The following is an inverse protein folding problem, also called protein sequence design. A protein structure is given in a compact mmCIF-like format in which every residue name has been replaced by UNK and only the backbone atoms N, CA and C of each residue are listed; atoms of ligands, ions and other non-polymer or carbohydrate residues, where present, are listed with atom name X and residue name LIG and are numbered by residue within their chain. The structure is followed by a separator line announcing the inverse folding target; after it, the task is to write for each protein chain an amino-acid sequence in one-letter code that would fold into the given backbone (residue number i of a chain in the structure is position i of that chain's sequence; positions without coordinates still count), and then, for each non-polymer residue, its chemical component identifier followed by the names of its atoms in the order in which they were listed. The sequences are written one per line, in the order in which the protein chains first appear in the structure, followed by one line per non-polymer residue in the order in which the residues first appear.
data_IF_963573615016
#
_entry.id   IF_963573615016
#
_cell.length_a   1.000
_cell.length_b   1.000
_cell.length_c   1.000
_cell.angle_alpha   90.00
_cell.angle_beta   90.00
_cell.angle_gamma   90.00
#
_symmetry.space_group_name_H-M   'P 1'
#
loop_
_entity.id
_entity.type
_entity.pdbx_description
1 polymer ?
#
# COMPACT_ATOMS: atom_id res chain seq x y z
N UNK A 1 -33.23 5.82 4.72
CA UNK A 1 -33.97 5.58 6.19
C UNK A 1 -33.52 7.10 6.79
N UNK A 2 -34.09 7.47 8.06
CA UNK A 2 -33.10 8.32 9.13
C UNK A 2 -33.15 7.65 9.72
N UNK A 3 -31.63 8.17 10.27
CA UNK A 3 -30.47 7.12 11.30
C UNK A 3 -31.14 7.51 12.69
N UNK A 4 -31.84 6.52 13.45
CA UNK A 4 -32.14 6.95 14.89
C UNK A 4 -31.79 7.72 16.06
N UNK A 5 -32.07 8.09 16.12
CA UNK A 5 -31.38 9.28 17.42
C UNK A 5 -30.44 8.61 18.19
N UNK A 6 -29.12 8.97 18.37
CA UNK A 6 -28.21 8.85 19.15
C UNK A 6 -28.91 8.93 20.75
N UNK A 7 -28.98 8.17 21.48
CA UNK A 7 -29.76 8.33 23.07
C UNK A 7 -28.27 7.89 23.76
N UNK A 8 -27.64 6.87 23.47
CA UNK A 8 -26.49 6.98 24.17
C UNK A 8 -25.69 8.02 24.78
N UNK A 9 -24.97 8.05 26.44
CA UNK A 9 -24.15 9.01 26.66
C UNK A 9 -23.05 8.49 27.05
N UNK A 10 -21.88 8.55 26.65
CA UNK A 10 -20.47 8.36 27.58
C UNK A 10 -20.18 9.09 28.00
N UNK A 11 -20.24 9.88 29.32
CA UNK A 11 -19.22 10.73 30.16
C UNK A 11 -17.88 10.11 30.48
N UNK A 12 -17.10 11.36 29.66
CA UNK A 12 -15.26 10.70 30.02
C UNK A 12 -14.92 11.93 30.50
N UNK A 13 -14.00 11.91 31.25
CA UNK A 13 -12.76 12.98 31.77
C UNK A 13 -11.69 13.04 31.06
N UNK A 14 -11.53 14.40 30.78
CA UNK A 14 -10.40 14.51 29.29
C UNK A 14 -9.33 15.92 29.91
N UNK A 15 -8.31 16.08 30.44
CA UNK A 15 -7.37 16.72 30.19
C UNK A 15 -7.30 18.01 29.51
N UNK A 16 -7.12 19.21 29.81
CA UNK A 16 -7.21 20.51 29.17
C UNK A 16 -6.29 19.96 27.60
N UNK A 17 -4.81 19.75 27.89
CA UNK A 17 -4.28 19.19 26.59
C UNK A 17 -5.05 18.61 25.56
N UNK A 18 -5.50 17.28 25.93
CA UNK A 18 -6.73 16.48 24.91
C UNK A 18 -7.69 17.19 24.50
N UNK A 19 -8.72 17.77 25.13
CA UNK A 19 -9.67 19.05 24.80
C UNK A 19 -9.11 20.09 24.20
N UNK A 20 -8.26 20.98 23.91
CA UNK A 20 -7.28 21.14 23.11
C UNK A 20 -7.05 21.05 21.73
N UNK A 21 -6.40 19.56 21.81
CA UNK A 21 -5.90 18.90 20.95
C UNK A 21 -7.36 18.61 19.37
N UNK A 22 -8.40 18.01 20.21
CA UNK A 22 -9.41 17.81 19.59
C UNK A 22 -10.01 18.98 18.99
N UNK A 23 -10.06 20.42 19.96
CA UNK A 23 -10.61 21.60 19.21
C UNK A 23 -9.85 21.88 17.79
N UNK A 24 -8.16 21.58 18.08
CA UNK A 24 -7.79 22.31 17.30
C UNK A 24 -7.59 21.31 15.82
N UNK A 25 -7.77 20.15 15.97
CA UNK A 25 -8.46 19.17 14.91
C UNK A 25 -9.69 19.58 14.61
N UNK A 26 -10.41 19.56 15.39
CA UNK A 26 -11.86 20.14 14.83
C UNK A 26 -11.62 21.29 13.73
N UNK A 27 -10.88 22.05 13.99
CA UNK A 27 -11.42 23.78 13.69
C UNK A 27 -10.80 23.25 12.20
N UNK A 28 -9.66 22.68 12.22
CA UNK A 28 -8.43 22.28 10.99
C UNK A 28 -9.79 21.69 9.78
N UNK A 29 -10.55 20.89 10.58
CA UNK A 29 -11.19 19.77 9.87
C UNK A 29 -12.34 20.42 9.42
N UNK A 30 -13.00 21.40 9.96
CA UNK A 30 -13.99 22.22 9.96
C UNK A 30 -15.48 21.87 10.17
N UNK A 31 -15.21 21.02 11.47
CA UNK A 31 -16.39 20.33 11.86
C UNK A 31 -16.93 21.00 13.13
N UNK A 32 -17.92 21.30 13.15
CA UNK A 32 -18.83 22.17 13.95
C UNK A 32 -18.95 21.61 15.61
N UNK A 33 -19.07 20.60 16.13
CA UNK A 33 -19.48 20.25 17.41
C UNK A 33 -17.86 19.22 17.73
N UNK A 34 -17.61 19.72 19.08
CA UNK A 34 -16.42 18.68 19.85
C UNK A 34 -17.08 17.14 19.77
N UNK A 35 -17.88 17.05 20.28
CA UNK A 35 -18.72 15.81 20.09
C UNK A 35 -18.87 14.89 18.83
N UNK A 36 -19.03 15.60 17.67
CA UNK A 36 -18.66 15.45 16.34
C UNK A 36 -17.35 15.08 15.94
N UNK A 37 -16.45 15.80 16.30
CA UNK A 37 -14.94 15.32 16.07
C UNK A 37 -14.49 14.14 16.96
N UNK A 38 -14.77 14.10 18.35
CA UNK A 38 -14.68 12.61 18.76
C UNK A 38 -15.02 11.90 18.45
N UNK A 39 -16.37 11.70 17.77
CA UNK A 39 -16.84 10.44 16.99
C UNK A 39 -15.98 10.25 15.90
N UNK A 40 -15.65 11.26 14.94
CA UNK A 40 -15.09 10.88 13.85
C UNK A 40 -13.27 10.32 13.77
N UNK A 41 -12.88 10.67 14.79
CA UNK A 41 -11.61 10.68 15.72
C UNK A 41 -11.95 9.05 16.33
N UNK A 42 -12.53 8.74 16.80
CA UNK A 42 -12.65 6.94 17.13
C UNK A 42 -13.07 6.48 16.18
N UNK A 43 -14.01 6.93 15.20
CA UNK A 43 -14.17 5.91 13.87
C UNK A 43 -12.89 5.77 13.18
N UNK A 44 -11.87 6.99 12.74
CA UNK A 44 -10.80 7.23 12.11
C UNK A 44 -10.12 5.87 12.87
N UNK A 45 -10.05 5.98 13.83
CA UNK A 45 -9.33 4.73 14.97
C UNK A 45 -8.95 3.33 14.21
N UNK A 46 -10.58 3.19 14.43
CA UNK A 46 -11.61 2.01 14.71
C UNK A 46 -11.37 1.51 12.46
N UNK A 47 -10.92 2.39 11.89
CA UNK A 47 -11.03 1.97 10.66
C UNK A 47 -9.62 1.71 9.79
N UNK A 48 -8.29 2.36 10.59
CA UNK A 48 -7.22 2.12 9.86
C UNK A 48 -6.41 1.20 10.93
N UNK A 49 -7.06 0.69 11.99
CA UNK A 49 -6.03 -0.35 12.70
C UNK A 49 -5.70 -1.15 12.05
N UNK A 50 -6.19 -2.10 11.51
CA UNK A 50 -6.16 -3.08 10.43
C UNK A 50 -5.29 -2.95 9.21
N UNK A 51 -5.43 -1.89 8.66
CA UNK A 51 -4.83 -1.56 7.27
C UNK A 51 -3.53 -1.03 7.84
N UNK A 52 -3.57 -0.29 9.06
CA UNK A 52 -1.96 0.33 9.65
C UNK A 52 -0.71 -1.14 9.55
N UNK A 53 -1.58 -2.39 10.71
CA UNK A 53 -1.18 -3.49 10.65
C UNK A 53 -0.84 -3.83 9.40
N UNK A 54 -1.32 -4.36 8.36
CA UNK A 54 -1.29 -4.57 7.06
C UNK A 54 0.13 -3.71 6.57
N UNK A 55 -0.42 -2.44 6.41
CA UNK A 55 0.73 -2.03 5.63
C UNK A 55 2.39 -2.55 6.64
N UNK A 56 2.39 -2.16 7.59
CA UNK A 56 3.60 -2.57 8.68
C UNK A 56 4.27 -3.96 7.95
N UNK A 57 3.47 -5.24 7.92
CA UNK A 57 3.49 -6.29 7.39
C UNK A 57 4.27 -6.43 6.53
N UNK A 58 3.11 -5.43 5.35
CA UNK A 58 3.74 -5.81 3.64
C UNK A 58 5.37 -5.00 3.62
N UNK A 59 5.05 -3.99 4.46
CA UNK A 59 6.65 -3.13 4.37
C UNK A 59 7.65 -3.91 4.99
N UNK A 60 7.59 -4.28 6.09
CA UNK A 60 8.57 -5.23 6.33
C UNK A 60 8.79 -6.65 5.22
N UNK A 61 7.96 -7.46 4.93
CA UNK A 61 8.29 -8.16 3.97
C UNK A 61 9.02 -7.81 2.93
N UNK A 62 8.80 -6.75 2.45
CA UNK A 62 9.41 -6.09 0.94
C UNK A 62 10.89 -5.54 1.38
N UNK A 63 10.88 -5.29 2.79
CA UNK A 63 12.07 -5.06 3.32
C UNK A 63 13.11 -6.32 3.44
N UNK A 64 12.73 -7.01 3.98
CA UNK A 64 13.22 -8.39 4.28
C UNK A 64 13.93 -8.97 3.18
N UNK A 65 12.76 -9.49 1.50
CA UNK A 65 13.00 -9.35 0.72
C UNK A 65 14.05 -8.84 -0.54
N UNK A 66 14.04 -7.36 -0.23
CA UNK A 66 15.44 -6.79 -0.48
C UNK A 66 16.45 -7.03 0.17
N UNK A 67 17.03 -7.33 0.98
CA UNK A 67 17.83 -7.56 1.87
C UNK A 67 18.19 -8.80 1.84
N UNK A 68 17.40 -10.23 2.13
CA UNK A 68 18.02 -11.16 1.24
C UNK A 68 18.78 -11.39 -0.16
N UNK A 69 17.99 -10.78 -0.75
CA UNK A 69 18.90 -10.20 -2.01
C UNK A 69 19.66 -9.86 -2.19
N UNK A 70 20.14 -8.97 -1.45
CA UNK A 70 20.95 -8.03 -1.97
C UNK A 70 22.11 -8.88 -1.31
N UNK A 71 22.21 -9.88 -0.81
CA UNK A 71 23.40 -11.24 -0.74
C UNK A 71 23.48 -12.11 -1.36
N UNK A 72 22.39 -12.56 -1.96
CA UNK A 72 22.59 -13.50 -3.17
C UNK A 72 22.76 -12.73 -4.25
N UNK A 73 22.89 -11.57 -4.75
CA UNK A 73 23.19 -10.75 -6.10
C UNK A 73 24.99 -10.75 -5.71
N UNK A 74 25.43 -10.35 -4.25
CA UNK A 74 26.87 -10.13 -3.75
C UNK A 74 27.53 -11.41 -3.93
N UNK A 75 26.78 -12.70 -3.69
CA UNK A 75 27.61 -13.56 -3.27
C UNK A 75 27.43 -14.72 -4.90
N UNK A 76 26.34 -14.16 -5.94
CA UNK A 76 26.42 -14.50 -7.59
C UNK A 76 27.39 -13.64 -8.09
N UNK A 77 27.95 -12.57 -7.83
CA UNK A 77 28.75 -11.71 -8.81
C UNK A 77 29.84 -12.06 -8.44
N UNK A 78 30.77 -13.30 -8.44
CA UNK A 78 31.57 -13.95 -7.71
C UNK A 78 32.65 -13.75 -8.08
N UNK A 79 33.60 -12.41 -6.71
CA UNK A 79 35.05 -11.55 -7.18
C UNK A 79 36.18 -12.71 -8.59
N UNK A 80 35.94 -14.11 -8.07
CA UNK A 80 36.88 -14.67 -8.38
C UNK A 80 36.64 -16.24 -9.08
N UNK A 81 35.43 -16.27 -9.99
CA UNK A 81 35.19 -17.57 -11.09
C UNK A 81 34.56 -16.55 -11.96
N UNK A 82 33.85 -17.28 -12.92
CA UNK A 82 33.07 -16.91 -14.13
C UNK A 82 31.70 -17.07 -13.89
N UNK A 83 31.04 -15.96 -14.05
CA UNK A 83 29.46 -15.31 -13.73
C UNK A 83 28.52 -16.14 -14.64
N UNK A 84 27.28 -17.04 -13.94
CA UNK A 84 26.74 -17.29 -14.54
C UNK A 84 25.46 -16.32 -14.39
N UNK A 85 25.55 -15.29 -15.36
CA UNK A 85 24.70 -14.72 -16.58
C UNK A 85 23.20 -14.69 -16.37
N UNK A 86 22.89 -16.21 -16.68
CA UNK A 86 21.28 -17.01 -17.04
C UNK A 86 20.73 -16.82 -15.72
N UNK A 87 21.77 -17.48 -14.63
CA UNK A 87 21.04 -17.70 -13.22
C UNK A 87 20.77 -16.07 -12.88
N UNK A 88 21.37 -14.86 -13.06
CA UNK A 88 21.44 -13.33 -12.50
C UNK A 88 20.54 -12.91 -13.27
N UNK A 89 20.43 -13.78 -14.94
CA UNK A 89 19.04 -12.59 -15.59
C UNK A 89 17.34 -13.42 -14.47
N UNK A 90 17.71 -14.54 -14.77
CA UNK A 90 16.25 -15.39 -14.00
C UNK A 90 16.07 -15.19 -12.88
N UNK A 91 16.76 -14.33 -12.14
CA UNK A 91 16.49 -13.69 -10.23
C UNK A 91 16.33 -12.74 -10.63
N UNK A 92 17.14 -11.55 -11.49
CA UNK A 92 16.36 -10.56 -11.89
C UNK A 92 15.07 -10.24 -12.10
N UNK A 93 14.61 -10.48 -12.83
CA UNK A 93 13.06 -10.96 -14.00
C UNK A 93 12.31 -11.66 -11.98
N UNK A 94 12.40 -12.72 -11.51
CA UNK A 94 11.82 -13.18 -10.54
C UNK A 94 12.11 -12.25 -9.54
N UNK A 95 13.01 -11.19 -9.06
CA UNK A 95 13.02 -10.48 -8.28
C UNK A 95 11.78 -9.30 -8.64
N UNK A 96 12.01 -9.12 -9.76
CA UNK A 96 11.35 -7.85 -10.42
C UNK A 96 9.66 -7.84 -10.77
N UNK A 97 9.35 -8.93 -10.57
CA UNK A 97 7.74 -9.52 -10.41
C UNK A 97 7.77 -9.42 -8.78
N UNK A 98 8.23 -9.90 -7.74
CA UNK A 98 7.74 -9.79 -6.56
C UNK A 98 8.00 -8.27 -5.97
N UNK A 99 8.80 -7.48 -6.34
CA UNK A 99 8.88 -6.46 -6.00
C UNK A 99 7.58 -5.33 -6.46
N UNK A 100 7.45 -5.43 -7.88
CA UNK A 100 6.39 -4.97 -8.21
C UNK A 100 4.87 -5.26 -7.74
N UNK A 101 4.41 -6.56 -7.05
CA UNK A 101 3.45 -7.16 -6.62
C UNK A 101 3.59 -6.70 -4.97
N UNK A 102 4.47 -6.54 -4.38
CA UNK A 102 4.68 -6.40 -3.22
C UNK A 102 4.59 -3.94 -2.67
N UNK A 103 5.05 -3.68 -3.95
CA UNK A 103 4.78 -2.68 -4.38
C UNK A 103 3.42 -2.24 -4.26
N UNK A 104 2.44 -2.83 -5.24
CA UNK A 104 1.54 -2.91 -5.72
C UNK A 104 0.12 -2.83 -4.53
N UNK A 105 1.03 -3.77 -3.33
CA UNK A 105 -0.09 -4.37 -2.71
C UNK A 105 0.19 -2.87 -1.45
N UNK A 106 1.00 -2.93 -1.20
CA UNK A 106 1.45 -1.58 -0.06
C UNK A 106 0.55 -0.28 -0.62
N UNK A 107 0.79 -0.03 -1.66
CA UNK A 107 0.30 1.37 -2.51
C UNK A 107 -1.25 0.91 -1.69
N UNK A 108 -1.69 -0.20 -2.66
CA UNK A 108 -3.21 0.10 -1.94
C UNK A 108 -3.78 -0.18 -0.94
N UNK A 109 -2.81 -0.80 0.09
CA UNK A 109 -3.18 -0.39 1.28
C UNK A 109 -3.48 0.96 1.93
N UNK A 110 -2.44 1.87 1.53
CA UNK A 110 -2.15 2.89 1.64
C UNK A 110 -2.89 3.94 1.04
N UNK A 111 -3.53 3.91 -0.08
CA UNK A 111 -4.76 4.47 -0.58
C UNK A 111 -6.46 4.31 -0.18
N UNK A 112 -6.15 2.84 0.18
CA UNK A 112 -7.36 2.68 0.99
C UNK A 112 -7.56 3.28 2.72
N UNK A 113 -6.60 3.61 3.36
CA UNK A 113 -6.31 4.89 4.65
C UNK A 113 -6.49 5.98 4.04
N UNK A 114 -6.03 6.66 3.10
CA UNK A 114 -6.15 7.63 2.51
C UNK A 114 -7.68 8.45 2.50
N UNK A 115 -8.37 7.29 1.43
CA UNK A 115 -9.70 7.47 1.39
C UNK A 115 -10.69 7.68 2.43
N UNK A 116 -10.15 6.39 3.34
CA UNK A 116 -11.25 6.35 4.68
C UNK A 116 -10.85 7.59 5.63
N UNK A 117 -9.78 8.18 5.97
CA UNK A 117 -8.95 9.25 6.82
C UNK A 117 -9.49 10.28 6.20
N UNK A 118 -9.52 10.71 4.67
CA UNK A 118 -9.91 11.85 4.07
C UNK A 118 -12.01 12.02 4.18
N UNK A 119 -12.33 10.51 3.86
CA UNK A 119 -14.23 10.66 4.22
C UNK A 119 -14.32 10.80 5.17
N UNK A 120 -13.61 11.25 6.56
CA UNK A 120 -13.93 11.36 7.78
C UNK A 120 -13.49 12.88 8.10
N UNK A 121 -12.52 13.85 7.60
CA UNK A 121 -12.49 14.73 8.03
C UNK A 121 -13.18 15.65 7.27
N UNK A 122 -13.76 15.87 6.61
CA UNK A 122 -14.96 16.96 5.68
C UNK A 122 -14.10 18.06 5.30
N UNK A 123 -14.10 18.61 3.94
CA UNK A 123 -15.14 19.18 3.45
C UNK A 123 -16.16 18.75 2.35
N UNK A 124 -15.90 16.82 2.17
CA UNK A 124 -16.81 16.17 1.15
C UNK A 124 -16.19 16.41 0.09
N UNK A 125 -14.96 17.00 -0.14
CA UNK A 125 -14.38 16.34 -1.32
C UNK A 125 -13.59 14.88 -1.43
N UNK A 126 -14.56 13.62 -2.10
CA UNK A 126 -14.00 12.47 -2.34
C UNK A 126 -13.10 12.55 -2.99
N UNK A 127 -12.18 11.86 -2.45
CA UNK A 127 -11.08 11.46 -3.19
C UNK A 127 -11.30 9.68 -3.64
N UNK A 128 -11.61 9.62 -4.68
CA UNK A 128 -11.89 8.66 -5.37
C UNK A 128 -10.67 7.94 -5.79
N UNK A 129 -9.69 7.44 -5.68
CA UNK A 129 -8.28 6.39 -5.76
C UNK A 129 -9.10 5.02 -5.94
N UNK A 130 -10.30 4.66 -6.87
CA UNK A 130 -10.46 3.52 -7.18
C UNK A 130 -10.15 2.76 -8.28
N UNK A 131 -10.21 4.64 -9.62
CA UNK A 131 -9.36 4.19 -10.76
C UNK A 131 -8.02 4.54 -10.71
N UNK A 132 -7.13 4.95 -9.40
CA UNK A 132 -5.48 4.93 -9.79
C UNK A 132 -5.60 3.25 -9.14
N UNK A 133 -5.94 2.69 -8.43
CA UNK A 133 -6.18 1.59 -7.53
C UNK A 133 -5.93 -0.20 -8.36
N UNK A 134 -6.95 0.25 -9.78
CA UNK A 134 -7.88 -0.81 -10.47
C UNK A 134 -6.45 -0.54 -11.66
N UNK A 135 -5.94 0.68 -11.76
CA UNK A 135 -4.73 0.85 -12.87
C UNK A 135 -2.96 0.44 -12.06
N UNK A 136 -3.07 0.82 -10.50
CA UNK A 136 -2.00 0.15 -10.50
C UNK A 136 -2.24 -1.76 -10.41
N UNK A 137 -2.91 -1.95 -10.02
CA UNK A 137 -3.50 -3.42 -9.96
C UNK A 137 -3.40 -4.20 -11.66
N UNK A 138 -4.18 -3.59 -12.16
CA UNK A 138 -3.77 -3.94 -13.91
C UNK A 138 -1.96 -3.59 -14.45
N UNK A 139 -1.71 -2.36 -14.09
CA UNK A 139 -0.34 -2.66 -14.57
C UNK A 139 0.66 -3.69 -13.62
N UNK A 140 0.29 -4.04 -12.55
CA UNK A 140 1.23 -4.88 -11.82
C UNK A 140 0.90 -6.29 -12.25
N UNK A 141 -0.32 -6.46 -12.73
CA UNK A 141 -0.37 -7.73 -13.14
C UNK A 141 0.22 -8.08 -14.80
N UNK A 142 -0.32 -7.19 -15.02
CA UNK A 142 0.54 -7.04 -16.82
C UNK A 142 1.95 -7.27 -16.98
N UNK A 143 2.47 -6.32 -16.22
CA UNK A 143 3.90 -6.10 -16.25
C UNK A 143 4.82 -7.92 -15.25
N UNK A 144 3.59 -8.46 -14.10
CA UNK A 144 4.27 -9.66 -13.43
C UNK A 144 4.21 -11.07 -15.10
N UNK A 145 3.12 -10.33 -15.34
CA UNK A 145 2.83 -11.80 -16.50
C UNK A 145 3.96 -11.83 -17.45
N UNK A 146 4.41 -10.13 -18.07
CA UNK A 146 5.43 -10.63 -19.17
C UNK A 146 6.99 -10.56 -18.72
N UNK A 147 7.05 -10.39 -17.22
CA UNK A 147 8.57 -10.90 -16.22
C UNK A 147 8.55 -12.53 -16.65
N UNK A 148 7.20 -13.71 -16.17
CA UNK A 148 6.87 -14.63 -16.10
C UNK A 148 7.80 -15.06 -17.99
N UNK A 149 7.11 -14.38 -18.82
CA UNK A 149 7.06 -14.83 -19.90
C UNK A 149 8.48 -14.98 -20.38
N UNK A 150 8.95 -13.32 -20.00
CA UNK A 150 10.78 -13.87 -20.53
C UNK A 150 11.54 -14.47 -19.69
N UNK A 151 10.83 -15.20 -18.28
CA UNK A 151 11.37 -15.72 -17.46
C UNK A 151 11.47 -17.42 -18.49
N UNK A 152 10.50 -17.63 -18.58
CA UNK A 152 10.11 -18.84 -19.41
C UNK A 152 11.00 -19.25 -21.03
N UNK A 153 11.11 -18.11 -21.71
CA UNK A 153 11.68 -17.66 -22.74
C UNK A 153 13.47 -17.57 -22.38
N UNK A 154 13.98 -17.58 -21.31
CA UNK A 154 15.62 -17.24 -21.10
C UNK A 154 15.49 -19.21 -20.27
N UNK A 155 14.51 -19.66 -20.10
CA UNK A 155 14.46 -21.09 -19.65
C UNK A 155 14.29 -22.30 -21.16
N UNK A 156 13.89 -21.66 -22.15
CA UNK A 156 13.30 -22.60 -23.21
C UNK A 156 14.85 -21.64 -24.62
N UNK A 157 15.62 -20.80 -23.80
CA UNK A 157 16.33 -20.86 -25.22
C UNK A 157 16.13 -19.81 -26.29
N UNK A 158 14.92 -19.40 -26.35
CA UNK A 158 14.18 -18.47 -27.11
C UNK A 158 14.18 -16.92 -27.08
N UNK A 159 13.78 -16.55 -28.25
CA UNK A 159 14.00 -15.00 -28.40
C UNK A 159 12.37 -14.35 -27.97
N UNK A 160 12.35 -12.99 -27.27
CA UNK A 160 10.93 -12.43 -26.79
C UNK A 160 11.08 -12.26 -27.96
N UNK A 161 9.59 -13.24 -28.60
CA UNK A 161 8.93 -12.14 -29.84
C UNK A 161 8.07 -10.78 -29.03
N UNK A 162 8.13 -9.71 -29.75
CA UNK A 162 7.94 -8.78 -29.25
C UNK A 162 6.33 -8.66 -30.39
N UNK A 163 5.52 -9.08 -29.92
CA UNK A 163 3.78 -8.82 -30.52
C UNK A 163 4.16 -7.52 -31.22
N UNK A 164 4.34 -7.75 -32.38
CA UNK A 164 3.96 -6.28 -33.60
C UNK A 164 2.58 -5.62 -33.34
N UNK A 165 2.79 -4.30 -32.42
CA UNK A 165 1.68 -3.73 -32.45
C UNK A 165 1.80 -3.04 -33.90
N UNK A 166 0.79 -3.64 -34.62
CA UNK A 166 -0.11 -2.85 -35.99
C UNK A 166 -1.29 -2.40 -35.05
#
# INVERSE_FOLDING_TARGET
MAKAPRENRIPIMMSDDELKSIDDWRYQNRIATRSDAVRRLAQNALRIDDEIDQIYKQTRSLHETILTRTEVITDTLNPSGETDWQRLGKMALAFNSSLIQDIAKLTLAVNSITEQVHRLRSDGEFIDLSKAADEIKAKAKDRAKMLKMMFKAIDEGGHIDEEDDE
#
